data_IF_524711014715
#
_entry.id   IF_524711014715
#
_cell.length_a   1.000
_cell.length_b   1.000
_cell.length_c   1.000
_cell.angle_alpha   90.00
_cell.angle_beta   90.00
_cell.angle_gamma   90.00
#
_symmetry.space_group_name_H-M   'P 1'
#
loop_
_entity.id
_entity.type
_entity.pdbx_description
1 polymer ?
#
# COMPACT_ATOMS: atom_id res chain seq x y z
N UNK A 1 -43.42 4.06 0.15
CA UNK A 1 -41.96 3.74 0.07
C UNK A 1 -41.64 2.36 0.97
N UNK A 2 -42.23 1.75 1.44
CA UNK A 2 -42.32 -0.27 2.09
C UNK A 2 -42.44 -0.78 0.86
N UNK A 3 -43.84 -0.24 -0.12
CA UNK A 3 -43.58 -0.67 -1.46
C UNK A 3 -42.41 -1.02 -2.40
N UNK A 4 -42.09 0.19 -2.77
CA UNK A 4 -40.65 0.30 -3.17
C UNK A 4 -40.14 -0.65 -3.00
N UNK A 5 -39.41 -0.77 -1.63
CA UNK A 5 -38.11 -1.46 -1.16
C UNK A 5 -38.40 -3.11 -1.29
N UNK A 6 -39.95 -3.47 -0.93
CA UNK A 6 -39.62 -4.78 -1.50
C UNK A 6 -39.37 -4.89 -3.10
N UNK A 7 -40.06 -4.55 -3.16
CA UNK A 7 -39.83 -4.47 -5.22
C UNK A 7 -38.06 -4.35 -5.76
N UNK A 8 -37.80 -3.37 -5.18
CA UNK A 8 -36.29 -3.14 -5.06
C UNK A 8 -35.93 -4.66 -4.87
N UNK A 9 -36.28 -5.17 -3.76
CA UNK A 9 -35.44 -7.02 -2.95
C UNK A 9 -36.31 -8.04 -3.84
N UNK A 10 -37.10 -7.41 -3.92
CA UNK A 10 -37.65 -8.85 -4.77
C UNK A 10 -37.11 -8.69 -6.52
N UNK A 11 -36.12 -8.03 -7.26
CA UNK A 11 -35.78 -7.90 -8.22
C UNK A 11 -36.51 -7.56 -9.07
N UNK A 12 -37.84 -7.77 -8.76
CA UNK A 12 -39.20 -6.81 -10.41
C UNK A 12 -38.68 -5.46 -10.70
N UNK A 13 -37.95 -5.32 -11.96
CA UNK A 13 -37.56 -3.80 -12.47
C UNK A 13 -39.04 -3.06 -12.71
N UNK A 14 -40.04 -4.07 -13.74
CA UNK A 14 -40.98 -3.60 -13.68
C UNK A 14 -42.30 -3.02 -12.68
N UNK A 15 -42.23 -3.90 -11.70
CA UNK A 15 -43.15 -3.62 -10.43
C UNK A 15 -42.26 -2.25 -9.51
N UNK A 16 -40.73 -2.39 -9.65
CA UNK A 16 -40.15 -1.73 -9.33
C UNK A 16 -40.31 -0.01 -9.61
N UNK A 17 -40.32 0.16 -11.17
CA UNK A 17 -40.56 1.51 -12.01
C UNK A 17 -42.57 1.71 -11.67
N UNK A 18 -43.10 0.46 -11.46
CA UNK A 18 -44.66 1.41 -11.00
C UNK A 18 -44.72 1.43 -10.06
N UNK A 19 -44.12 0.98 -8.55
CA UNK A 19 -44.13 1.42 -7.19
C UNK A 19 -42.93 2.77 -7.45
N UNK A 20 -42.08 3.02 -7.63
CA UNK A 20 -41.91 4.48 -7.98
C UNK A 20 -42.43 5.25 -8.64
N UNK A 21 -43.24 5.38 -10.27
CA UNK A 21 -43.72 6.46 -10.56
C UNK A 21 -45.33 6.94 -9.67
N UNK A 22 -46.00 5.61 -8.82
CA UNK A 22 -46.98 5.65 -7.78
C UNK A 22 -46.46 6.97 -6.97
N UNK A 23 -45.23 7.18 -6.19
CA UNK A 23 -44.53 8.10 -5.11
C UNK A 23 -44.11 9.83 -5.84
N UNK A 24 -43.97 9.48 -7.34
CA UNK A 24 -43.65 10.64 -7.73
C UNK A 24 -44.39 11.98 -7.23
N UNK A 25 -45.83 11.76 -6.66
CA UNK A 25 -46.88 13.39 -6.34
C UNK A 25 -46.47 13.10 -5.05
N UNK A 26 -45.64 12.79 -4.06
CA UNK A 26 -45.42 12.76 -2.91
C UNK A 26 -43.70 12.77 -2.80
N UNK A 27 -42.58 13.04 -3.27
CA UNK A 27 -41.41 12.92 -3.29
C UNK A 27 -40.82 14.20 -2.71
N UNK A 28 -41.80 15.11 -2.44
CA UNK A 28 -41.18 16.37 -1.14
C UNK A 28 -41.41 15.85 0.23
N UNK A 29 -42.07 14.89 0.01
CA UNK A 29 -42.21 14.06 1.87
C UNK A 29 -41.43 12.79 2.17
N UNK A 30 -40.40 12.28 1.13
CA UNK A 30 -39.77 11.27 0.98
C UNK A 30 -38.30 12.25 1.68
N UNK A 31 -37.53 11.52 2.92
CA UNK A 31 -37.09 11.81 3.74
C UNK A 31 -35.33 11.89 2.96
N UNK A 32 -34.20 12.58 3.35
CA UNK A 32 -32.89 11.85 2.40
C UNK A 32 -32.26 10.68 3.11
N UNK A 33 -32.77 10.12 4.06
CA UNK A 33 -32.26 8.47 4.57
C UNK A 33 -33.17 7.71 3.79
N UNK A 34 -34.39 7.94 3.54
CA UNK A 34 -35.46 6.38 2.15
C UNK A 34 -34.46 6.95 1.10
N UNK A 35 -34.05 8.24 0.50
CA UNK A 35 -33.82 7.91 -0.36
C UNK A 35 -32.66 7.36 -1.07
N UNK A 36 -31.17 7.36 0.64
CA UNK A 36 -30.16 6.88 0.43
C UNK A 36 -30.61 5.43 0.27
N UNK A 37 -31.30 4.85 1.37
CA UNK A 37 -31.82 3.90 1.39
C UNK A 37 -32.00 2.97 0.33
N UNK A 38 -33.15 3.32 -0.27
CA UNK A 38 -33.68 2.65 -1.69
C UNK A 38 -32.39 2.89 -2.88
N UNK A 39 -31.42 4.15 -2.88
CA UNK A 39 -30.32 3.55 -3.55
C UNK A 39 -29.42 2.60 -3.40
N UNK A 40 -29.33 2.32 -2.07
CA UNK A 40 -28.04 1.41 -1.81
C UNK A 40 -28.94 0.04 -1.99
N UNK A 41 -30.03 -0.56 -1.53
CA UNK A 41 -31.02 -1.43 -2.13
C UNK A 41 -31.04 -1.60 -3.62
N UNK A 42 -30.80 -1.29 -4.33
CA UNK A 42 -31.32 -1.00 -5.97
C UNK A 42 -29.72 -1.21 -6.40
N UNK A 43 -28.46 -0.86 -6.14
CA UNK A 43 -27.14 -1.25 -6.20
C UNK A 43 -27.26 -2.68 -6.06
N UNK A 44 -27.66 -3.02 -4.97
CA UNK A 44 -27.57 -4.56 -3.99
C UNK A 44 -28.43 -5.23 -4.69
N UNK A 45 -29.59 -5.12 -5.39
CA UNK A 45 -30.78 -5.91 -6.00
C UNK A 45 -30.63 -5.96 -7.65
N UNK A 46 -31.46 -4.47 -7.76
CA UNK A 46 -31.77 -4.12 -8.92
C UNK A 46 -30.80 -4.42 -10.11
N UNK A 47 -31.97 -4.25 -11.60
CA UNK A 47 -30.70 -3.64 -13.11
C UNK A 47 -30.28 -2.18 -12.55
N UNK A 48 -29.30 -2.22 -13.60
CA UNK A 48 -29.09 -0.12 -14.11
C UNK A 48 -29.63 0.21 -14.30
N UNK A 49 -30.86 0.03 -14.98
CA UNK A 49 -32.10 1.02 -15.41
C UNK A 49 -32.82 1.16 -14.67
N UNK A 50 -33.45 0.68 -12.88
CA UNK A 50 -33.82 0.87 -11.73
C UNK A 50 -32.69 1.88 -11.66
N UNK A 51 -32.00 1.48 -11.01
CA UNK A 51 -30.72 2.74 -10.51
C UNK A 51 -30.69 4.00 -11.07
N UNK A 52 -30.79 3.75 -12.68
CA UNK A 52 -30.72 5.46 -13.50
C UNK A 52 -31.90 6.28 -13.10
N UNK A 53 -33.36 5.03 -13.25
CA UNK A 53 -34.30 5.45 -12.85
C UNK A 53 -34.52 6.31 -11.44
N UNK A 54 -33.86 5.70 -10.52
CA UNK A 54 -33.89 6.73 -9.01
C UNK A 54 -32.75 7.62 -8.70
N UNK A 55 -32.12 7.41 -9.40
CA UNK A 55 -30.97 9.11 -9.79
C UNK A 55 -31.57 9.99 -10.61
N UNK A 56 -32.84 9.86 -11.62
CA UNK A 56 -33.28 10.69 -12.10
C UNK A 56 -34.66 11.28 -11.59
N UNK A 57 -35.11 10.24 -10.67
CA UNK A 57 -36.43 10.44 -9.83
C UNK A 57 -36.05 10.79 -8.54
N UNK A 58 -35.26 10.50 -7.95
CA UNK A 58 -35.06 10.49 -6.52
C UNK A 58 -34.06 11.72 -6.28
N UNK A 59 -33.18 12.16 -7.16
CA UNK A 59 -32.05 12.89 -6.73
C UNK A 59 -32.30 14.44 -6.44
N UNK A 60 -31.57 15.46 -5.99
CA UNK A 60 -29.97 14.76 -5.21
C UNK A 60 -30.61 14.17 -4.17
N UNK A 61 -29.18 12.81 -4.22
CA UNK A 61 -28.69 12.12 -2.66
C UNK A 61 -27.62 12.89 -1.84
N UNK A 62 -28.02 12.46 -0.71
CA UNK A 62 -27.20 13.43 0.39
C UNK A 62 -25.88 12.61 0.73
N UNK A 63 -25.49 11.26 0.11
CA UNK A 63 -25.17 10.56 0.43
C UNK A 63 -24.99 9.20 -0.40
N UNK A 64 -24.16 8.58 -1.28
CA UNK A 64 -24.46 7.66 -2.38
C UNK A 64 -22.87 6.60 -1.88
N UNK A 65 -21.89 6.99 -1.28
CA UNK A 65 -20.47 6.30 -0.55
C UNK A 65 -20.49 4.83 -0.93
N UNK A 66 -21.51 4.56 0.16
CA UNK A 66 -21.99 2.81 0.95
C UNK A 66 -22.38 2.71 -0.64
N UNK A 67 -23.86 2.93 -1.59
CA UNK A 67 -24.19 2.52 -2.23
C UNK A 67 -22.90 1.58 -3.70
N UNK A 68 -21.78 2.58 -3.44
CA UNK A 68 -20.86 2.40 -4.52
C UNK A 68 -20.37 0.72 -3.83
N UNK A 69 -19.36 1.27 -2.29
CA UNK A 69 -19.54 0.18 -1.13
C UNK A 69 -20.15 -1.16 -1.81
N UNK A 70 -21.73 -1.40 -2.03
CA UNK A 70 -22.42 -2.12 -2.13
C UNK A 70 -22.47 -2.96 -3.15
N UNK A 71 -22.35 -1.98 -4.25
CA UNK A 71 -22.51 -2.51 -5.69
C UNK A 71 -20.70 -3.35 -5.69
N UNK A 72 -19.61 -2.60 -5.74
CA UNK A 72 -18.35 -3.52 -5.59
C UNK A 72 -18.26 -4.77 -4.46
N UNK A 73 -18.91 -4.71 -3.25
CA UNK A 73 -19.08 -6.06 -2.35
C UNK A 73 -19.48 -7.11 -3.32
N UNK A 74 -20.70 -6.83 -3.74
CA UNK A 74 -21.70 -7.76 -5.00
C UNK A 74 -21.74 -8.10 -5.99
N UNK A 75 -20.15 -7.41 -6.47
CA UNK A 75 -19.51 -7.99 -8.08
C UNK A 75 -20.79 -7.32 -9.36
N UNK A 76 -21.46 -6.45 -8.50
CA UNK A 76 -22.57 -5.02 -9.59
C UNK A 76 -21.60 -4.69 -10.88
N UNK A 77 -20.52 -4.85 -11.49
CA UNK A 77 -19.52 -4.34 -12.04
C UNK A 77 -20.17 -2.99 -13.03
N UNK A 78 -21.07 -3.47 -13.05
CA UNK A 78 -21.86 -2.56 -14.83
C UNK A 78 -22.48 -1.27 -13.86
N UNK A 79 -23.03 -1.75 -12.47
CA UNK A 79 -23.54 -0.28 -11.53
C UNK A 79 -22.36 0.35 -11.00
N UNK A 80 -21.76 -0.45 -10.05
CA UNK A 80 -20.20 0.21 -9.90
C UNK A 80 -19.67 1.06 -10.69
N UNK A 81 -19.39 0.86 -12.07
CA UNK A 81 -18.82 1.51 -13.40
C UNK A 81 -20.07 2.76 -13.30
N UNK A 82 -21.34 2.62 -13.51
CA UNK A 82 -22.43 3.84 -13.20
C UNK A 82 -21.96 5.24 -12.33
N UNK A 83 -21.87 4.24 -11.16
CA UNK A 83 -21.77 5.15 -10.32
C UNK A 83 -20.31 6.14 -10.18
N UNK A 84 -19.25 5.11 -10.46
CA UNK A 84 -18.27 6.39 -10.60
C UNK A 84 -17.86 6.89 -11.61
N UNK A 85 -19.02 6.64 -13.32
CA UNK A 85 -19.05 8.11 -13.98
C UNK A 85 -19.95 9.00 -13.49
N UNK A 86 -20.91 8.83 -12.54
CA UNK A 86 -21.67 10.16 -12.03
C UNK A 86 -20.81 10.43 -11.01
N UNK A 87 -19.79 10.41 -10.64
CA UNK A 87 -18.73 11.00 -10.05
C UNK A 87 -18.91 10.96 -8.29
N UNK A 88 -19.33 9.50 -8.07
CA UNK A 88 -19.57 8.37 -6.54
C UNK A 88 -18.68 8.44 -6.35
N UNK A 89 -18.10 8.65 -5.50
CA UNK A 89 -16.61 8.64 -4.51
C UNK A 89 -17.22 7.31 -3.17
N UNK A 90 -16.08 6.50 -2.99
CA UNK A 90 -15.97 5.86 -1.83
C UNK A 90 -15.75 6.59 -0.60
N UNK A 91 -15.12 7.58 -0.49
CA UNK A 91 -14.92 7.92 0.61
C UNK A 91 -15.51 9.58 0.59
N UNK A 92 -16.25 9.95 -0.30
CA UNK A 92 -17.53 11.59 -0.71
C UNK A 92 -17.70 11.35 1.17
N UNK A 93 -17.71 12.76 1.39
CA UNK A 93 -18.20 13.19 2.53
C UNK A 93 -20.22 13.80 2.55
N UNK A 94 -20.99 13.36 3.21
CA UNK A 94 -22.38 13.45 3.39
C UNK A 94 -22.42 14.77 3.46
N UNK A 95 -23.55 15.27 2.18
CA UNK A 95 -23.58 16.46 2.01
C UNK A 95 -24.96 17.05 2.83
N UNK A 96 -24.58 17.48 3.65
CA UNK A 96 -25.75 17.42 5.15
C UNK A 96 -25.00 18.86 5.31
N UNK A 97 -26.17 20.41 5.58
CA UNK A 97 -25.53 21.83 5.96
C UNK A 97 -25.43 21.59 7.14
N UNK A 98 -24.32 22.67 6.97
CA UNK A 98 -23.82 22.84 8.42
C UNK A 98 -24.77 23.08 9.83
N UNK A 99 -25.78 23.88 9.54
CA UNK A 99 -26.56 24.14 10.62
C UNK A 99 -27.66 22.84 10.70
N UNK A 100 -27.51 21.90 10.36
CA UNK A 100 -28.48 21.14 10.59
C UNK A 100 -28.44 20.22 12.04
N UNK A 101 -29.92 20.47 12.81
CA UNK A 101 -29.27 19.84 14.01
C UNK A 101 -28.84 18.62 14.09
N UNK A 102 -28.03 17.94 14.81
CA UNK A 102 -27.65 16.67 15.08
C UNK A 102 -26.65 16.07 14.00
N UNK A 103 -26.19 17.14 13.32
CA UNK A 103 -25.50 16.64 12.14
C UNK A 103 -24.29 15.66 11.95
N UNK A 104 -23.87 15.49 13.09
CA UNK A 104 -22.47 14.42 13.30
C UNK A 104 -23.28 13.67 13.60
N UNK A 105 -24.55 12.95 14.13
CA UNK A 105 -25.37 11.74 14.31
C UNK A 105 -25.73 11.33 12.79
N UNK A 106 -26.33 12.18 12.45
CA UNK A 106 -26.68 12.39 10.74
C UNK A 106 -25.65 11.52 9.60
N UNK A 107 -24.60 12.25 9.64
CA UNK A 107 -23.19 11.84 9.19
C UNK A 107 -22.77 10.57 9.46
N UNK A 108 -22.53 9.85 10.82
CA UNK A 108 -22.43 8.64 11.54
C UNK A 108 -23.14 7.71 10.85
N UNK A 109 -24.58 7.81 11.13
CA UNK A 109 -25.74 6.98 10.15
C UNK A 109 -25.51 6.61 8.68
N UNK A 110 -25.10 7.99 7.95
CA UNK A 110 -25.23 7.65 6.69
C UNK A 110 -24.25 6.82 5.88
N UNK A 111 -22.56 7.29 7.04
CA UNK A 111 -21.23 6.78 6.80
C UNK A 111 -21.13 5.44 7.60
N UNK A 112 -22.19 4.48 8.43
CA UNK A 112 -22.33 3.91 9.44
C UNK A 112 -20.95 4.16 10.27
N UNK A 113 -20.73 5.05 10.67
CA UNK A 113 -20.32 5.73 11.86
C UNK A 113 -19.42 4.47 12.75
N UNK A 114 -20.22 3.45 13.65
CA UNK A 114 -20.05 2.45 14.54
C UNK A 114 -19.70 1.44 13.48
N UNK A 115 -19.12 1.41 12.56
CA UNK A 115 -18.39 0.59 11.69
C UNK A 115 -17.63 1.00 10.83
N UNK A 116 -17.38 2.58 10.95
CA UNK A 116 -16.31 3.05 10.05
C UNK A 116 -15.43 4.18 10.72
N UNK A 117 -15.69 3.93 12.48
CA UNK A 117 -15.13 5.30 13.42
C UNK A 117 -13.93 6.11 13.81
N UNK A 118 -12.86 5.53 12.75
CA UNK A 118 -11.75 6.18 12.66
C UNK A 118 -11.32 7.09 11.76
N UNK A 119 -12.73 7.58 11.03
CA UNK A 119 -12.40 8.36 9.64
C UNK A 119 -11.18 9.55 9.98
N UNK A 120 -11.30 10.26 10.56
CA UNK A 120 -10.05 11.56 11.39
C UNK A 120 -9.02 11.62 11.00
N UNK A 121 -8.63 10.15 11.29
CA UNK A 121 -7.05 9.53 11.08
C UNK A 121 -6.94 8.65 9.77
N UNK A 122 -7.55 8.48 8.94
CA UNK A 122 -7.74 7.12 7.87
C UNK A 122 -6.46 7.26 6.90
N UNK A 123 -5.68 8.06 7.43
CA UNK A 123 -4.23 7.71 7.16
C UNK A 123 -3.31 8.10 8.18
N UNK A 124 -3.50 8.68 9.48
CA UNK A 124 -2.68 8.22 10.56
C UNK A 124 -2.94 6.99 10.94
N UNK A 125 -3.60 6.32 10.96
CA UNK A 125 -3.98 5.62 11.98
C UNK A 125 -4.34 4.21 10.71
N UNK A 126 -3.00 3.31 10.14
CA UNK A 126 -3.11 2.35 9.44
C UNK A 126 -4.08 1.10 9.13
N UNK A 127 -4.47 1.12 10.90
CA UNK A 127 -5.92 0.03 11.31
C UNK A 127 -7.27 1.00 11.08
N UNK A 128 -7.25 2.25 10.88
CA UNK A 128 -8.54 3.06 11.08
C UNK A 128 -9.68 2.39 10.09
N UNK A 129 -10.41 2.38 10.36
CA UNK A 129 -11.68 1.92 9.41
C UNK A 129 -12.56 2.82 8.39
N UNK A 130 -13.03 2.74 7.26
CA UNK A 130 -13.17 3.68 6.32
C UNK A 130 -14.49 3.03 5.38
N UNK A 131 -15.43 3.39 4.86
CA UNK A 131 -16.17 3.12 4.30
C UNK A 131 -15.66 2.05 3.00
N UNK A 132 -14.58 2.23 2.36
CA UNK A 132 -13.99 0.90 1.73
C UNK A 132 -13.91 0.11 2.18
N UNK A 133 -13.70 -0.20 3.40
CA UNK A 133 -13.54 -1.10 3.89
C UNK A 133 -15.39 -2.56 3.68
N UNK A 134 -16.30 -1.51 3.52
CA UNK A 134 -17.76 -1.86 3.35
C UNK A 134 -17.79 -2.71 1.91
N UNK A 135 -16.72 -2.75 1.41
CA UNK A 135 -16.85 -3.54 -0.07
C UNK A 135 -15.75 -5.09 0.20
N UNK A 136 -15.15 -4.84 1.03
CA UNK A 136 -14.20 -6.45 1.74
C UNK A 136 -14.94 -6.99 2.78
N UNK A 137 -15.53 -6.70 3.24
CA UNK A 137 -16.32 -7.49 4.37
C UNK A 137 -17.46 -8.17 4.53
N UNK A 138 -17.52 -9.22 4.70
CA UNK A 138 -18.87 -9.95 4.62
C UNK A 138 -20.23 -8.88 5.00
N UNK A 139 -21.73 -9.04 4.69
CA UNK A 139 -22.71 -8.28 5.19
C UNK A 139 -23.05 -8.86 6.77
N UNK A 140 -23.24 -7.49 7.00
CA UNK A 140 -23.59 -7.14 8.93
C UNK A 140 -25.10 -7.05 9.11
N UNK A 141 -25.67 -7.49 10.03
CA UNK A 141 -26.78 -7.39 10.69
C UNK A 141 -27.15 -5.61 10.81
N UNK A 142 -25.73 -4.32 10.83
CA UNK A 142 -26.08 -3.42 11.58
C UNK A 142 -25.94 -2.22 10.23
N UNK A 143 -26.27 -2.62 9.07
CA UNK A 143 -25.92 -1.94 7.89
C UNK A 143 -26.97 -1.31 7.29
N UNK A 144 -28.18 -1.80 7.08
CA UNK A 144 -29.44 -0.92 7.01
C UNK A 144 -29.74 0.29 7.79
N UNK A 145 -29.80 0.86 6.78
CA UNK A 145 -30.19 2.33 7.06
C UNK A 145 -31.57 2.62 7.84
N UNK A 146 -32.55 1.68 6.81
CA UNK A 146 -33.45 1.74 7.35
C UNK A 146 -34.52 0.68 6.97
N UNK A 147 -35.93 0.11 7.68
CA UNK A 147 -36.57 -1.26 7.41
C UNK A 147 -35.27 -2.40 7.59
N UNK A 148 -35.63 -3.44 6.94
CA UNK A 148 -35.15 -4.82 7.08
C UNK A 148 -33.93 -4.91 6.85
N UNK A 149 -33.01 -5.94 7.35
CA UNK A 149 -31.41 -5.89 6.66
C UNK A 149 -31.98 -6.60 5.30
N UNK A 150 -30.61 -6.01 4.54
CA UNK A 150 -30.66 -6.22 3.57
C UNK A 150 -29.05 -7.01 3.15
N UNK A 151 -29.27 -7.83 2.54
CA UNK A 151 -27.67 -8.26 2.26
C UNK A 151 -27.73 -9.29 0.85
N UNK A 152 -26.70 -9.61 0.66
CA UNK A 152 -26.31 -10.69 -0.66
C UNK A 152 -25.44 -11.48 -0.79
N UNK A 153 -25.01 -12.49 -1.54
CA UNK A 153 -23.81 -12.93 -1.52
C UNK A 153 -22.75 -12.33 -1.95
N UNK A 154 -22.02 -13.19 -1.02
CA UNK A 154 -20.34 -12.24 -1.14
C UNK A 154 -19.27 -13.42 -0.93
N UNK A 155 -18.56 -12.70 -2.04
CA UNK A 155 -16.94 -13.13 -2.48
C UNK A 155 -16.01 -12.34 -2.12
N UNK A 156 -15.12 -12.38 -1.85
CA UNK A 156 -14.11 -11.63 -1.58
C UNK A 156 -13.17 -11.48 -3.19
N UNK A 157 -12.89 -12.76 -3.27
CA UNK A 157 -12.40 -13.02 -4.73
C UNK A 157 -12.91 -11.99 -6.10
N UNK A 158 -14.29 -12.05 -5.85
CA UNK A 158 -15.03 -11.57 -7.06
C UNK A 158 -14.96 -9.86 -6.91
N UNK A 159 -15.17 -9.75 -5.72
CA UNK A 159 -14.84 -8.32 -5.19
C UNK A 159 -13.62 -7.88 -5.46
N UNK A 160 -12.21 -7.99 -5.27
CA UNK A 160 -11.22 -8.00 -5.35
C UNK A 160 -10.97 -7.84 -6.63
N UNK A 161 -11.09 -8.84 -7.57
CA UNK A 161 -10.79 -8.84 -9.29
C UNK A 161 -11.63 -7.61 -9.78
N UNK A 162 -12.62 -7.48 -9.44
CA UNK A 162 -13.83 -6.46 -9.72
C UNK A 162 -12.90 -5.35 -9.63
N UNK A 163 -12.48 -4.85 -8.09
CA UNK A 163 -11.63 -3.54 -7.80
C UNK A 163 -10.35 -3.80 -8.70
N UNK A 164 -9.56 -4.37 -8.85
CA UNK A 164 -8.06 -4.71 -9.34
C UNK A 164 -8.88 -3.81 -10.93
N UNK A 165 -9.66 -4.65 -11.50
CA UNK A 165 -10.15 -3.83 -13.38
C UNK A 165 -10.61 -2.41 -13.01
N UNK A 166 -11.52 -1.92 -11.86
CA UNK A 166 -11.61 -0.95 -11.70
C UNK A 166 -10.49 0.15 -11.83
N UNK A 167 -9.87 -0.06 -10.95
CA UNK A 167 -8.64 0.41 -10.33
C UNK A 167 -7.25 0.71 -11.46
N UNK A 168 -7.65 -0.10 -12.36
CA UNK A 168 -6.63 -0.27 -13.82
C UNK A 168 -6.37 0.58 -14.56
N UNK A 169 -8.08 1.08 -14.66
CA UNK A 169 -8.60 1.92 -15.50
C UNK A 169 -8.45 3.22 -14.89
N UNK A 170 -7.52 3.36 -13.77
CA UNK A 170 -7.80 4.72 -13.48
C UNK A 170 -9.14 5.66 -13.27
N UNK A 171 -10.07 4.95 -12.50
CA UNK A 171 -11.59 5.08 -12.04
C UNK A 171 -11.63 5.89 -10.75
N UNK A 172 -10.59 5.59 -9.98
CA UNK A 172 -10.85 5.92 -8.53
C UNK A 172 -10.41 7.46 -8.02
N UNK A 173 -10.61 7.92 -7.27
CA UNK A 173 -9.69 8.83 -6.79
C UNK A 173 -8.37 8.92 -6.09
N UNK A 174 -7.36 9.50 -6.33
CA UNK A 174 -6.25 9.16 -5.79
C UNK A 174 -6.02 9.02 -4.18
N UNK A 175 -7.13 9.43 -3.43
CA UNK A 175 -7.05 9.21 -1.93
C UNK A 175 -7.75 7.92 -1.67
N UNK A 176 -8.95 7.39 -2.44
CA UNK A 176 -9.34 5.78 -2.55
C UNK A 176 -8.48 4.68 -2.81
N UNK A 177 -8.02 5.29 -4.23
CA UNK A 177 -6.80 4.27 -4.66
C UNK A 177 -5.64 4.07 -3.43
N UNK A 178 -5.07 5.33 -2.66
CA UNK A 178 -4.64 4.86 -1.41
C UNK A 178 -5.06 4.01 -0.16
N UNK A 179 -6.35 4.34 -0.18
CA UNK A 179 -7.30 3.64 0.95
C UNK A 179 -7.83 1.97 0.64
N UNK A 180 -7.94 1.93 -0.44
CA UNK A 180 -7.59 0.61 -0.96
C UNK A 180 -7.11 0.08 -0.82
N UNK A 181 -5.37 0.12 -0.90
CA UNK A 181 -4.41 -0.52 -0.55
C UNK A 181 -4.05 -0.67 0.80
N UNK A 182 -4.11 0.51 1.68
CA UNK A 182 -4.55 0.73 3.29
C UNK A 182 -5.48 -0.73 3.81
N UNK A 183 -7.26 -0.81 3.17
CA UNK A 183 -7.77 -1.20 3.66
C UNK A 183 -7.18 -2.95 3.22
N UNK A 184 -6.87 -3.23 1.77
CA UNK A 184 -6.09 -4.71 1.61
C UNK A 184 -5.11 -5.36 2.37
N UNK A 185 -4.23 -4.49 2.61
CA UNK A 185 -3.30 -5.14 3.95
C UNK A 185 -3.88 -4.87 5.41
N UNK A 186 -4.84 -3.89 5.72
CA UNK A 186 -5.35 -3.97 7.23
C UNK A 186 -5.89 -5.22 6.91
N UNK A 187 -6.99 -5.73 6.21
CA UNK A 187 -7.55 -7.03 5.79
C UNK A 187 -6.70 -8.41 5.68
N UNK A 188 -5.64 -8.38 5.00
CA UNK A 188 -4.76 -9.52 5.01
C UNK A 188 -3.98 -9.29 6.44
N UNK A 189 -3.48 -8.48 7.07
CA UNK A 189 -2.77 -8.89 7.83
C UNK A 189 -4.05 -9.11 9.86
N UNK A 190 -5.26 -8.77 9.20
CA UNK A 190 -6.18 -8.92 10.41
C UNK A 190 -6.53 -10.70 10.13
N UNK A 191 -6.23 -11.26 8.46
CA UNK A 191 -6.89 -12.50 8.70
C UNK A 191 -5.90 -13.79 8.70
N UNK A 192 -4.82 -13.06 8.34
CA UNK A 192 -3.76 -14.03 8.90
C UNK A 192 -3.03 -13.96 11.00
N UNK A 193 -3.57 -13.10 11.36
CA UNK A 193 -4.19 -13.22 12.64
C UNK A 193 -4.57 -13.91 13.46
N UNK A 194 -6.26 -13.70 12.95
CA UNK A 194 -7.54 -14.74 13.43
C UNK A 194 -8.25 -14.97 11.93
N UNK A 195 -7.47 -16.15 11.40
CA UNK A 195 -8.17 -16.93 10.37
C UNK A 195 -9.79 -17.07 10.42
N UNK A 196 -9.95 -17.96 11.44
CA UNK A 196 -11.25 -18.19 11.73
C UNK A 196 -12.52 -16.98 11.64
N UNK A 197 -12.08 -15.83 11.87
CA UNK A 197 -12.74 -14.78 11.40
C UNK A 197 -13.11 -14.23 10.21
N UNK A 198 -12.34 -14.34 9.33
CA UNK A 198 -12.30 -13.97 8.14
C UNK A 198 -13.06 -14.85 6.80
N UNK A 199 -13.27 -14.72 5.89
CA UNK A 199 -13.80 -16.09 5.11
C UNK A 199 -12.45 -16.53 4.70
N UNK A 200 -12.24 -18.09 4.18
CA UNK A 200 -11.27 -18.36 3.34
C UNK A 200 -10.89 -17.50 2.39
N UNK A 201 -9.30 -17.10 2.12
CA UNK A 201 -8.89 -16.77 0.86
C UNK A 201 -8.80 -15.49 1.06
N UNK A 202 -9.22 -14.75 2.10
CA UNK A 202 -9.05 -13.28 2.60
C UNK A 202 -7.98 -12.37 2.42
N UNK A 203 -7.16 -13.38 2.97
CA UNK A 203 -5.00 -12.53 2.87
C UNK A 203 -5.02 -12.30 1.97
N UNK A 204 -4.93 -14.32 1.33
CA UNK A 204 -4.63 -14.08 -0.10
C UNK A 204 -5.07 -12.94 -1.28
N UNK A 205 -5.86 -13.15 -1.33
CA UNK A 205 -7.18 -12.01 -2.34
C UNK A 205 -6.41 -10.49 -2.21
N UNK A 206 -6.86 -10.20 -0.78
CA UNK A 206 -5.85 -8.75 -0.06
C UNK A 206 -5.09 -8.36 -0.59
N UNK A 207 -3.94 -9.55 -0.44
CA UNK A 207 -2.45 -9.41 -0.67
C UNK A 207 -2.25 -9.09 -2.65
N UNK A 208 -3.19 -10.30 -3.15
CA UNK A 208 -3.05 -10.34 -4.85
C UNK A 208 -3.55 -8.82 -4.84
N UNK A 209 -4.54 -7.86 -4.88
CA UNK A 209 -4.73 -6.54 -4.95
C UNK A 209 -3.75 -5.92 -4.40
N UNK A 210 -3.28 -5.75 -3.00
CA UNK A 210 -2.29 -4.67 -2.56
C UNK A 210 -0.79 -4.85 -3.63
N UNK A 211 -0.80 -6.04 -4.38
CA UNK A 211 0.43 -6.28 -5.18
C UNK A 211 0.15 -5.30 -6.67
N UNK A 212 -1.03 -5.48 -7.12
CA UNK A 212 -1.66 -5.01 -8.28
C UNK A 212 -1.71 -3.51 -7.98
N UNK A 213 -1.92 -2.83 -7.20
CA UNK A 213 -2.22 -1.41 -6.84
C UNK A 213 -0.19 -0.87 -6.72
N UNK A 214 0.40 -1.49 -6.01
CA UNK A 214 1.86 -1.21 -5.94
C UNK A 214 2.71 -0.95 -7.48
N UNK A 215 1.76 -2.19 -8.07
CA UNK A 215 2.37 -2.10 -9.63
C UNK A 215 1.55 -0.89 -10.48
N UNK A 216 0.36 -1.45 -10.09
CA UNK A 216 -0.10 0.00 -10.99
C UNK A 216 0.66 1.23 -10.76
N UNK A 217 1.16 1.80 -9.59
CA UNK A 217 1.92 3.07 -8.76
C UNK A 217 3.06 3.13 -10.00
N UNK A 218 3.71 2.14 -9.58
CA UNK A 218 5.37 1.86 -10.12
C UNK A 218 5.30 2.25 -11.65
N UNK A 219 4.17 2.46 -12.32
CA UNK A 219 4.12 2.22 -13.96
C UNK A 219 3.54 3.49 -13.75
N UNK A 220 3.25 4.74 -13.55
CA UNK A 220 2.78 5.81 -13.03
C UNK A 220 1.13 5.74 -13.83
N UNK A 221 0.35 4.47 -13.38
CA UNK A 221 -0.93 4.41 -13.49
C UNK A 221 -1.97 4.71 -12.44
N UNK A 222 -0.95 4.65 -11.33
CA UNK A 222 -2.10 5.73 -9.90
C UNK A 222 -0.90 7.18 -9.64
N UNK A 223 -2.15 7.94 -9.46
CA UNK A 223 -1.93 9.55 -9.34
C UNK A 223 -1.65 10.02 -8.23
N UNK A 224 -0.76 8.76 -7.32
CA UNK A 224 -0.20 9.17 -6.12
C UNK A 224 0.72 9.18 -5.64
N UNK A 225 1.37 9.94 -4.83
CA UNK A 225 2.75 10.19 -4.10
C UNK A 225 3.14 9.28 -2.93
N UNK A 226 1.66 9.24 -2.48
CA UNK A 226 1.39 8.46 -0.99
C UNK A 226 1.36 7.29 -1.24
N UNK A 227 1.68 6.37 -1.90
CA UNK A 227 0.99 4.62 -1.36
C UNK A 227 2.58 4.28 -0.54
N UNK A 228 3.62 4.87 -1.12
CA UNK A 228 5.08 3.97 -0.12
C UNK A 228 4.60 4.51 1.36
N UNK A 229 4.34 5.78 1.74
CA UNK A 229 4.04 6.03 2.95
C UNK A 229 2.54 5.54 3.59
N UNK A 230 1.90 5.10 2.61
CA UNK A 230 0.47 4.25 3.63
C UNK A 230 1.06 2.72 3.90
N UNK A 231 1.94 1.98 2.87
CA UNK A 231 2.97 0.63 3.08
C UNK A 231 3.59 1.18 4.48
N UNK A 232 4.50 2.27 4.84
CA UNK A 232 5.50 2.36 5.62
C UNK A 232 4.68 2.43 6.81
N UNK A 233 3.51 2.97 6.89
CA UNK A 233 2.41 2.83 8.30
C UNK A 233 2.20 1.01 8.93
N UNK A 234 2.32 0.46 7.81
CA UNK A 234 2.18 -0.99 7.88
C UNK A 234 3.30 -1.81 8.78
N UNK A 235 4.53 -1.43 8.78
CA UNK A 235 5.96 -1.48 9.33
C UNK A 235 5.74 -0.75 10.99
N UNK A 236 4.78 -1.75 11.71
CA UNK A 236 5.07 -1.56 13.31
C UNK A 236 4.75 -2.67 14.17
N UNK A 237 4.88 -2.92 14.95
CA UNK A 237 4.69 -3.80 15.86
C UNK A 237 3.20 -4.91 15.73
N UNK A 238 2.33 -4.12 15.58
CA UNK A 238 1.46 -4.92 15.70
C UNK A 238 0.89 -5.55 13.95
N UNK A 239 1.65 -5.12 13.56
CA UNK A 239 1.54 -6.17 11.91
C UNK A 239 2.05 -7.55 11.80
N UNK A 240 1.08 -8.09 11.39
CA UNK A 240 1.48 -9.61 11.38
C UNK A 240 2.62 -9.90 9.91
N UNK A 241 3.23 -10.83 10.43
CA UNK A 241 4.32 -10.93 10.08
C UNK A 241 4.61 -11.05 8.38
N UNK A 242 3.42 -12.09 8.19
CA UNK A 242 3.16 -12.63 6.44
C UNK A 242 3.00 -11.23 5.69
N UNK A 243 2.15 -10.11 6.44
CA UNK A 243 2.43 -8.55 5.97
C UNK A 243 3.61 -7.67 5.75
N UNK A 244 4.47 -8.69 7.16
CA UNK A 244 5.78 -7.27 6.73
C UNK A 244 6.44 -7.67 5.57
N UNK A 245 6.46 -9.14 5.39
CA UNK A 245 7.15 -10.02 4.71
C UNK A 245 6.45 -9.49 2.94
N UNK A 246 5.33 -9.30 2.68
CA UNK A 246 4.66 -8.86 1.38
C UNK A 246 5.18 -7.46 1.40
N UNK A 247 5.45 -6.62 2.79
CA UNK A 247 6.04 -5.22 2.25
C UNK A 247 7.44 -5.11 1.72
N UNK A 248 8.40 -6.12 2.16
CA UNK A 248 9.76 -6.33 2.42
C UNK A 248 9.72 -6.74 0.62
N UNK A 249 9.03 -7.48 0.06
CA UNK A 249 9.08 -8.53 -1.29
C UNK A 249 8.45 -7.30 -2.54
N UNK A 250 7.61 -6.26 -2.10
CA UNK A 250 7.21 -5.38 -3.07
C UNK A 250 7.34 -4.26 -3.04
N UNK A 251 8.01 -3.74 -1.80
CA UNK A 251 8.25 -2.33 -1.59
C UNK A 251 9.58 -2.21 -0.57
N UNK A 252 10.66 -3.16 -0.79
CA UNK A 252 11.81 -3.06 0.22
C UNK A 252 12.57 -1.64 0.26
N UNK A 253 12.08 -0.86 -0.37
CA UNK A 253 12.71 0.67 0.32
C UNK A 253 11.97 0.91 1.07
N UNK A 254 10.79 0.60 1.20
CA UNK A 254 9.88 1.41 2.75
C UNK A 254 10.21 0.50 3.78
N UNK A 255 10.66 -0.86 3.91
CA UNK A 255 10.87 -1.09 5.04
C UNK A 255 12.20 -0.55 5.33
N UNK A 256 13.79 -0.28 4.24
CA UNK A 256 14.63 -0.24 5.06
C UNK A 256 14.83 1.38 5.34
N UNK A 257 13.84 2.96 4.76
CA UNK A 257 13.76 3.50 5.08
C UNK A 257 13.40 3.55 7.24
N UNK A 258 12.12 2.44 7.20
CA UNK A 258 11.68 2.29 8.55
C UNK A 258 12.79 1.93 9.26
N UNK A 259 14.04 0.95 8.79
CA UNK A 259 14.70 0.26 9.56
C UNK A 259 15.65 0.94 10.19
N UNK A 260 15.76 1.83 9.18
CA UNK A 260 17.06 3.75 9.66
C UNK A 260 16.43 4.21 10.45
N UNK A 261 15.27 4.64 10.58
CA UNK A 261 14.65 5.95 11.45
C UNK A 261 13.97 4.78 12.59
N UNK A 262 13.55 3.72 12.84
CA UNK A 262 12.91 3.58 13.98
C UNK A 262 13.69 2.51 14.80
N UNK A 263 13.72 2.96 16.01
CA UNK A 263 14.77 2.04 17.16
C UNK A 263 14.28 1.09 17.79
N UNK A 264 12.39 0.87 17.40
CA UNK A 264 11.94 -0.82 18.07
C UNK A 264 12.46 -1.48 16.97
N UNK A 265 12.31 -1.50 15.53
CA UNK A 265 12.62 -2.02 14.98
C UNK A 265 13.98 -2.91 14.39
N UNK A 266 14.75 -1.96 15.03
CA UNK A 266 16.37 -2.93 15.15
C UNK A 266 16.64 -3.09 15.99
N UNK A 267 16.16 -3.04 17.69
CA UNK A 267 16.01 -4.01 18.32
C UNK A 267 14.92 -5.43 18.24
N UNK A 268 14.16 -5.35 17.55
CA UNK A 268 13.30 -7.13 17.01
C UNK A 268 14.64 -7.20 16.09
N UNK A 269 15.63 -8.11 16.14
CA UNK A 269 16.26 -9.35 15.28
C UNK A 269 15.48 -9.99 15.05
N UNK A 270 14.63 -10.84 15.64
CA UNK A 270 14.05 -11.97 15.34
C UNK A 270 13.09 -11.64 13.69
N UNK A 271 12.20 -10.41 13.85
CA UNK A 271 11.48 -10.05 13.12
C UNK A 271 12.64 -9.51 11.58
N UNK A 272 13.85 -8.75 12.43
CA UNK A 272 14.79 -8.44 10.99
C UNK A 272 15.24 -9.90 10.22
N UNK A 273 15.44 -10.70 11.33
CA UNK A 273 15.99 -11.92 10.25
C UNK A 273 14.70 -12.59 9.83
N UNK A 274 13.97 -12.87 10.23
CA UNK A 274 12.89 -13.43 9.60
C UNK A 274 12.60 -12.61 7.97
N UNK A 275 12.44 -10.94 7.61
CA UNK A 275 12.64 -10.37 6.80
C UNK A 275 13.49 -10.47 5.68
N UNK A 276 14.80 -10.93 5.96
CA UNK A 276 16.17 -10.91 5.21
C UNK A 276 15.87 -11.57 4.17
N UNK A 277 14.77 -12.58 4.10
CA UNK A 277 14.64 -13.25 2.78
C UNK A 277 13.70 -13.12 1.87
N UNK A 278 13.07 -11.49 2.22
CA UNK A 278 11.79 -11.31 1.65
C UNK A 278 12.28 -10.27 1.15
N UNK A 279 13.77 -9.25 1.06
CA UNK A 279 14.35 -8.36 0.69
C UNK A 279 15.39 -8.50 -0.32
N UNK A 280 14.97 -7.31 -1.22
CA UNK A 280 15.96 -7.45 -2.25
C UNK A 280 17.13 -6.41 -1.64
N UNK A 281 18.48 -6.29 -2.50
CA UNK A 281 19.83 -5.53 -2.02
C UNK A 281 18.91 -3.90 -2.02
N UNK A 282 19.66 -2.92 -1.05
CA UNK A 282 19.02 -1.55 -1.36
C UNK A 282 20.52 -1.00 -1.76
N UNK A 283 20.58 0.33 -1.45
CA UNK A 283 21.72 1.04 -1.68
C UNK A 283 22.84 0.95 -0.44
N UNK A 284 24.24 1.24 -0.38
CA UNK A 284 24.93 1.41 0.42
C UNK A 284 24.66 1.53 1.43
N UNK A 285 24.32 2.40 2.30
CA UNK A 285 23.65 2.85 3.34
C UNK A 285 22.80 2.00 3.72
N UNK A 286 21.55 1.90 3.45
CA UNK A 286 20.85 0.74 3.78
C UNK A 286 20.78 -0.67 3.93
N UNK A 287 21.93 -0.98 3.07
CA UNK A 287 22.53 -2.42 3.27
C UNK A 287 23.51 -2.10 4.80
N UNK A 288 23.93 -0.98 5.09
CA UNK A 288 24.54 -0.83 6.24
C UNK A 288 24.03 -0.69 7.39
N UNK A 289 22.84 -0.89 7.38
CA UNK A 289 22.17 -0.49 8.49
C UNK A 289 21.60 -1.77 8.85
N UNK A 290 21.25 -2.54 7.43
CA UNK A 290 20.27 -4.41 8.11
C UNK A 290 21.87 -4.91 8.54
N UNK A 291 23.09 -4.60 7.71
CA UNK A 291 24.09 -5.57 8.40
C UNK A 291 24.53 -5.38 9.83
N UNK A 292 24.49 -4.06 10.39
CA UNK A 292 24.61 -3.35 11.55
C UNK A 292 23.79 -4.07 12.32
N UNK A 293 22.41 -4.28 12.51
CA UNK A 293 21.35 -4.49 13.24
C UNK A 293 21.44 -6.78 13.30
N UNK A 294 21.67 -7.30 12.29
CA UNK A 294 21.58 -8.47 12.23
C UNK A 294 23.19 -9.00 13.04
N UNK A 295 24.49 -8.47 12.44
CA UNK A 295 25.64 -8.24 13.27
C UNK A 295 25.46 -8.08 15.21
N UNK A 296 24.79 -7.26 15.22
CA UNK A 296 23.95 -7.29 16.59
C UNK A 296 23.31 -8.22 17.18
N UNK A 297 22.65 -8.97 16.67
CA UNK A 297 21.85 -9.91 16.76
C UNK A 297 22.26 -11.21 16.51
N UNK A 298 22.98 -11.42 16.75
CA UNK A 298 24.25 -12.63 15.81
C UNK A 298 23.42 -13.65 15.01
N UNK A 299 23.00 -12.67 13.83
CA UNK A 299 22.29 -13.43 12.94
C UNK A 299 23.32 -13.87 11.43
N UNK A 300 24.41 -14.59 12.03
CA UNK A 300 25.60 -15.34 11.33
C UNK A 300 24.76 -16.13 9.82
N UNK A 301 23.71 -16.76 9.57
CA UNK A 301 23.56 -17.10 8.55
C UNK A 301 22.67 -15.32 7.47
N UNK A 302 21.55 -14.89 7.70
CA UNK A 302 21.53 -13.85 6.97
C UNK A 302 22.27 -13.00 6.44
N UNK A 303 23.84 -12.53 7.51
CA UNK A 303 24.60 -11.84 6.77
C UNK A 303 25.21 -12.53 6.15
N UNK A 304 25.11 -14.54 6.21
CA UNK A 304 26.27 -14.79 4.77
C UNK A 304 25.50 -15.14 3.61
N UNK A 305 24.11 -14.63 3.80
CA UNK A 305 22.98 -14.97 2.30
C UNK A 305 23.10 -13.39 2.22
N UNK A 306 23.20 -12.39 2.82
CA UNK A 306 23.98 -11.54 2.29
C UNK A 306 24.76 -10.74 1.48
N UNK A 307 25.67 -11.88 1.33
CA UNK A 307 27.18 -12.02 0.91
C UNK A 307 27.05 -11.51 -0.73
N UNK A 308 26.05 -12.09 -1.55
CA UNK A 308 26.27 -11.80 -3.26
C UNK A 308 25.46 -10.24 -3.48
N UNK A 309 24.89 -9.38 -2.45
CA UNK A 309 24.49 -8.88 -2.59
C UNK A 309 25.67 -7.03 -2.56
N UNK A 310 25.26 -6.35 -3.48
CA UNK A 310 26.47 -5.55 -3.87
C UNK A 310 26.07 -4.87 -2.72
N UNK A 311 27.74 -3.68 -2.57
CA UNK A 311 27.66 -2.43 -2.07
C UNK A 311 27.17 -2.64 -0.37
N UNK A 312 26.97 -4.10 0.06
CA UNK A 312 27.06 -4.62 1.33
C UNK A 312 27.85 -4.44 2.16
N UNK A 313 29.38 -5.31 1.90
CA UNK A 313 30.22 -5.51 2.64
C UNK A 313 31.31 -4.55 2.22
N UNK A 314 31.45 -3.43 2.37
CA UNK A 314 32.16 -2.02 1.93
C UNK A 314 32.82 -2.18 3.37
N UNK A 315 34.03 -1.29 3.41
CA UNK A 315 35.45 -1.33 4.57
C UNK A 315 34.50 -0.31 5.40
N UNK A 316 33.45 0.17 5.33
CA UNK A 316 33.21 1.33 5.96
C UNK A 316 31.74 0.71 7.10
N UNK A 317 31.11 -0.37 5.81
CA UNK A 317 30.02 -1.13 6.51
C UNK A 317 30.53 -2.58 7.26
N UNK A 318 31.64 -2.54 7.07
CA UNK A 318 32.30 -4.01 7.97
C UNK A 318 32.59 -3.64 9.06
N UNK A 319 33.32 -2.53 9.22
CA UNK A 319 33.80 -1.64 10.45
C UNK A 319 32.68 -1.16 11.30
N UNK A 320 31.55 -1.09 11.11
CA UNK A 320 30.56 -0.74 11.69
C UNK A 320 29.99 -1.61 12.25
N UNK A 321 29.81 -2.94 11.78
CA UNK A 321 28.85 -4.71 11.68
C UNK A 321 29.98 -5.17 12.57
N UNK A 322 31.20 -4.73 12.54
CA UNK A 322 32.02 -5.66 13.70
C UNK A 322 31.96 -4.46 14.88
N UNK A 323 31.77 -3.04 14.92
CA UNK A 323 31.85 -2.75 16.32
C UNK A 323 30.60 -2.94 16.89
N UNK A 324 29.24 -3.03 16.32
CA UNK A 324 28.04 -3.95 16.78
C UNK A 324 28.28 -4.97 17.26
N UNK A 325 28.77 -6.09 16.81
CA UNK A 325 28.69 -7.38 16.97
C UNK A 325 29.65 -7.29 18.44
N UNK A 326 30.33 -6.63 18.51
CA UNK A 326 31.80 -6.20 19.34
C UNK A 326 30.89 -5.85 20.89
N UNK A 327 30.13 -5.11 20.74
CA UNK A 327 29.96 -4.03 21.28
C UNK A 327 28.57 -5.03 22.38
N UNK A 328 27.35 -6.08 21.26
CA UNK A 328 26.87 -6.90 22.12
C UNK A 328 27.53 -8.26 22.25
N UNK A 329 28.99 -8.22 22.34
CA UNK A 329 29.51 -9.16 22.78
C UNK A 329 29.37 -10.70 21.92
N UNK A 330 29.12 -10.51 20.67
CA UNK A 330 29.27 -11.44 19.85
C UNK A 330 30.44 -11.97 19.00
N UNK A 331 31.44 -12.46 19.63
CA UNK A 331 32.61 -12.57 18.94
C UNK A 331 32.90 -13.51 17.65
N UNK A 332 31.76 -14.58 18.09
CA UNK A 332 31.75 -15.51 16.44
C UNK A 332 31.68 -14.79 14.84
N UNK A 333 30.31 -13.63 15.20
CA UNK A 333 29.92 -12.73 14.58
C UNK A 333 31.08 -11.66 13.98
N UNK A 334 31.78 -10.77 14.95
CA UNK A 334 32.86 -10.41 15.00
C UNK A 334 34.08 -11.07 13.96
N UNK A 335 34.59 -12.02 14.45
CA UNK A 335 35.43 -12.47 13.85
C UNK A 335 35.31 -13.50 12.49
N UNK A 336 33.53 -13.72 11.79
CA UNK A 336 33.68 -13.55 11.01
C UNK A 336 33.71 -12.57 9.89
N UNK A 337 33.19 -11.59 9.98
CA UNK A 337 33.43 -9.99 9.78
C UNK A 337 34.63 -10.11 9.35
N UNK A 338 35.60 -9.82 10.56
CA UNK A 338 36.95 -9.57 9.91
C UNK A 338 37.81 -10.64 9.06
N UNK A 339 37.35 -11.61 8.95
CA UNK A 339 37.64 -12.57 7.60
C UNK A 339 37.27 -11.79 6.10
N UNK A 340 36.23 -11.63 6.16
CA UNK A 340 35.19 -10.74 4.98
C UNK A 340 35.77 -9.57 5.13
N UNK A 341 36.39 -8.86 5.85
CA UNK A 341 37.01 -7.03 5.69
C UNK A 341 38.67 -7.90 5.45
N UNK A 342 39.04 -8.70 5.41
CA UNK A 342 40.44 -9.28 4.93
C UNK A 342 40.54 -9.55 3.76
N UNK A 343 39.32 -10.35 2.93
CA UNK A 343 39.36 -10.35 1.69
C UNK A 343 38.45 -9.27 1.00
N UNK A 344 37.88 -8.47 1.48
CA UNK A 344 37.39 -7.16 0.80
C UNK A 344 38.86 -6.11 0.49
N UNK A 345 39.69 -6.33 1.33
CA UNK A 345 40.92 -5.48 1.29
C UNK A 345 42.27 -6.06 0.18
N UNK A 346 42.01 -7.05 -0.12
CA UNK A 346 42.84 -8.21 -1.05
C UNK A 346 42.07 -8.02 -2.05
N UNK A 347 41.47 -7.77 -2.05
CA UNK A 347 40.82 -7.55 -3.92
C UNK A 347 40.54 -6.03 -4.15
N UNK A 348 40.93 -5.20 -3.36
CA UNK A 348 41.51 -3.98 -3.34
C UNK A 348 42.61 -3.97 -3.83
N UNK A 349 43.42 -4.48 -3.62
CA UNK A 349 44.98 -4.68 -3.07
C UNK A 349 45.36 -5.42 -5.18
N UNK A 350 44.82 -6.25 -5.55
CA UNK A 350 44.73 -6.37 -6.54
C UNK A 350 44.30 -6.29 -7.56
N UNK A 351 43.62 -5.28 -7.69
CA UNK A 351 43.56 -4.53 -8.73
C UNK A 351 43.83 -3.01 -9.13
N UNK A 352 45.47 -2.81 -8.18
CA UNK A 352 46.01 -1.67 -8.77
C UNK A 352 46.82 -2.46 -9.84
N UNK A 353 46.53 -1.39 -10.90
CA UNK A 353 47.64 -2.03 -12.27
C UNK A 353 49.33 -1.69 -11.69
N UNK A 354 49.89 -3.46 -12.07
CA UNK A 354 51.50 -3.04 -12.20
C UNK A 354 51.95 -1.78 -12.43
N UNK A 355 52.52 -0.73 -12.04
CA UNK A 355 53.25 0.07 -12.51
C UNK A 355 54.22 -0.75 -12.93
N UNK A 356 54.97 -0.93 -13.92
CA UNK A 356 56.40 -2.17 -13.92
C UNK A 356 57.65 -0.73 -14.07
N UNK A 357 58.20 -1.63 -13.11
CA UNK A 357 59.85 -0.86 -12.71
C UNK A 357 60.30 -0.49 -14.14
N UNK A 358 60.91 0.64 -15.05
CA UNK A 358 61.77 1.58 -15.64
C UNK A 358 63.30 0.27 -15.00
N UNK A 359 63.54 -0.16 -15.80
CA UNK A 359 65.04 -0.69 -16.16
C UNK A 359 66.02 0.62 -17.08
N UNK A 360 66.93 0.79 -16.22
CA UNK A 360 67.94 1.29 -17.07
C UNK A 360 68.36 0.41 -17.67
N UNK A 361 69.06 1.28 -19.01
CA UNK A 361 69.86 0.72 -19.80
C UNK A 361 70.63 2.06 -20.22
N UNK A 362 71.85 1.55 -20.26
CA UNK A 362 72.61 2.38 -20.79
C UNK A 362 73.58 2.16 -22.09
N UNK A 363 73.98 3.04 -23.15
CA UNK A 363 74.87 3.09 -23.95
C UNK A 363 74.56 3.29 -25.21
N UNK A 364 74.66 4.72 -25.96
CA UNK A 364 75.28 4.38 -26.94
C UNK A 364 75.40 6.08 -27.48
N UNK A 365 76.61 5.68 -27.41
CA UNK A 365 77.90 6.85 -27.80
C UNK A 365 77.70 7.00 -29.05
N UNK A 366 77.87 8.83 -29.68
CA UNK A 366 78.24 9.35 -30.86
C UNK A 366 77.43 9.97 -31.66
N UNK A 367 77.67 11.68 -31.11
CA UNK A 367 78.97 12.55 -32.11
C UNK A 367 78.68 12.77 -33.66
N UNK A 368 78.07 14.06 -33.44
CA UNK A 368 78.43 14.83 -34.06
C UNK A 368 77.72 16.42 -34.03
N UNK A 369 78.43 17.12 -34.81
CA UNK A 369 79.07 18.48 -34.17
C UNK A 369 78.10 19.58 -34.77
N UNK A 370 77.90 20.81 -34.34
CA UNK A 370 77.39 22.52 -34.82
C UNK A 370 76.41 22.34 -35.17
N UNK A 371 75.72 23.40 -34.43
CA UNK A 371 75.88 24.95 -34.49
C UNK A 371 75.46 25.86 -33.46
N UNK A 372 76.60 26.83 -33.45
CA UNK A 372 76.29 27.73 -32.63
C UNK A 372 75.54 29.06 -32.96
N UNK A 373 74.88 30.22 -32.46
CA UNK A 373 74.09 30.94 -32.44
C UNK A 373 72.83 31.47 -31.69
N UNK A 374 73.48 32.11 -30.94
CA UNK A 374 72.79 33.44 -29.69
C UNK A 374 71.59 33.24 -29.53
N UNK A 375 71.50 33.22 -27.91
CA UNK A 375 71.34 34.93 -27.24
C UNK A 375 70.31 35.45 -27.93
N UNK A 376 69.81 36.26 -26.81
CA UNK A 376 68.96 37.46 -26.52
C UNK A 376 66.99 36.78 -27.17
N UNK A 377 66.42 36.69 -26.67
CA UNK A 377 65.29 37.74 -25.92
C UNK A 377 64.59 37.59 -24.91
N UNK A 378 64.79 37.50 -23.91
CA UNK A 378 64.00 39.23 -22.79
C UNK A 378 62.14 38.76 -22.70
N UNK A 379 62.32 38.35 -21.62
CA UNK A 379 61.47 38.81 -20.75
C UNK A 379 60.63 40.07 -20.94
N UNK A 380 59.07 39.88 -21.52
CA UNK A 380 58.27 40.14 -20.27
C UNK A 380 57.25 39.77 -19.79
#
# INVERSE_FOLDING_TARGET
>A
MAEVRIQIVNGNDEETCAALKAVEPYLSQISPFEKVDLLERACLWSSKEIVDTLFDTLAPFVYRGWALALALRSGREEIARDLLRRGVDLLEDPTIPLGTPNRDELVRRLTRGGLTEVSKELFENPFAVSVTRGAFVPPSNSEALLGANYSRGYSIVTTVALIEKIASEGRFSAVVFDDLLRTALLLASSAHRNPASYPPETAKSCLTLARALLKMCSNNKGDTERIDAVAARFITPDTDENTMAFICECAPQVFYQKLAGADWLQKNTDLVRAMVNHLTPGTQYQNGVLLRVLARGACLDELKEMRPWKNTFTSANINAAIDAASEAGHAEVAAWLLTVAQGVNDSKKGAAPHAKPQAKSDQDERDDRDDLGDLSDLLL
#
